data_IF_991659123249
#
_entry.id   IF_991659123249
#
_cell.length_a   1.000
_cell.length_b   1.000
_cell.length_c   1.000
_cell.angle_alpha   90.00
_cell.angle_beta   90.00
_cell.angle_gamma   90.00
#
_symmetry.space_group_name_H-M   'P 1'
#
loop_
_entity.id
_entity.type
_entity.pdbx_description
1 polymer ?
#
# COMPACT_ATOMS: atom_id res chain seq x y z
N UNK A 1 57.91 -4.61 -0.45
CA UNK A 1 57.94 -4.06 -1.69
C UNK A 1 57.84 -5.70 -2.14
N UNK A 2 57.33 -6.84 -2.26
CA UNK A 2 56.61 -7.87 -3.17
C UNK A 2 55.52 -8.14 -3.49
N UNK A 3 55.26 -8.43 -4.68
CA UNK A 3 54.02 -8.33 -5.58
C UNK A 3 54.15 -10.18 -5.76
N UNK A 4 52.56 -11.29 -5.19
CA UNK A 4 52.15 -11.81 -5.89
C UNK A 4 51.35 -11.78 -6.39
N UNK A 5 51.21 -12.27 -7.81
CA UNK A 5 49.88 -12.02 -8.57
C UNK A 5 48.81 -13.55 -8.84
N UNK A 6 47.79 -13.14 -8.68
CA UNK A 6 46.80 -13.55 -9.28
C UNK A 6 46.44 -14.91 -8.73
N UNK A 7 44.67 -15.07 -8.66
CA UNK A 7 44.26 -16.09 -9.29
C UNK A 7 42.32 -14.93 -9.47
N UNK A 8 42.09 -15.41 -10.34
CA UNK A 8 40.63 -14.24 -10.44
C UNK A 8 39.93 -15.43 -10.64
N UNK A 9 38.55 -15.28 -9.59
CA UNK A 9 37.07 -15.97 -9.23
C UNK A 9 36.28 -14.95 -8.55
N UNK A 10 36.21 -13.87 -8.80
CA UNK A 10 35.05 -13.08 -8.60
C UNK A 10 33.86 -14.23 -8.36
N UNK A 11 33.73 -14.17 -7.26
CA UNK A 11 32.50 -14.68 -6.67
C UNK A 11 32.26 -13.04 -6.04
N UNK A 12 31.17 -12.55 -6.91
CA UNK A 12 30.45 -11.36 -6.42
C UNK A 12 29.50 -11.77 -4.92
N UNK A 13 30.36 -11.24 -3.81
CA UNK A 13 29.58 -11.52 -2.73
C UNK A 13 28.54 -9.90 -2.67
N UNK A 14 27.24 -10.34 -3.17
CA UNK A 14 25.94 -9.78 -3.12
C UNK A 14 25.92 -9.39 -1.62
N UNK A 15 26.14 -7.81 -1.07
CA UNK A 15 25.72 -7.52 0.21
C UNK A 15 24.80 -7.93 1.08
N UNK A 16 24.80 -8.78 2.09
CA UNK A 16 23.74 -9.47 2.78
C UNK A 16 22.80 -8.19 3.07
N UNK A 17 22.61 -6.72 2.82
CA UNK A 17 22.15 -5.57 3.15
C UNK A 17 21.22 -5.57 1.98
N UNK A 18 20.50 -6.40 0.95
CA UNK A 18 20.06 -6.49 -0.01
C UNK A 18 18.79 -7.15 0.12
N UNK A 19 18.69 -7.86 0.67
CA UNK A 19 17.85 -9.36 0.70
C UNK A 19 16.64 -8.25 1.79
N UNK A 20 15.27 -8.58 1.45
CA UNK A 20 14.04 -8.15 2.02
C UNK A 20 14.08 -9.12 3.23
N UNK A 21 13.79 -8.68 4.87
CA UNK A 21 13.14 -9.48 5.99
C UNK A 21 12.33 -10.44 5.73
N UNK A 22 12.78 -11.27 6.37
CA UNK A 22 12.03 -12.87 5.51
C UNK A 22 10.39 -12.48 5.42
N UNK A 23 9.70 -12.22 6.50
CA UNK A 23 8.39 -11.10 6.36
C UNK A 23 8.17 -10.35 5.43
N UNK A 24 8.69 -9.61 5.06
CA UNK A 24 8.84 -8.77 3.71
C UNK A 24 8.81 -9.42 2.80
N UNK A 25 9.75 -10.51 2.28
CA UNK A 25 9.90 -11.54 1.05
C UNK A 25 8.76 -12.62 1.12
N UNK A 26 8.22 -13.09 2.31
CA UNK A 26 6.93 -13.47 2.52
C UNK A 26 5.87 -12.70 1.60
N UNK A 27 5.87 -11.88 2.46
CA UNK A 27 4.42 -11.13 1.87
C UNK A 27 4.47 -10.80 0.50
N UNK A 28 5.36 -10.05 0.11
CA UNK A 28 5.66 -10.25 -1.93
C UNK A 28 5.99 -11.25 -2.43
N UNK A 29 5.94 -11.69 -1.86
CA UNK A 29 5.96 -13.72 -3.13
C UNK A 29 4.46 -13.94 -2.59
N UNK A 30 3.78 -13.62 -1.74
CA UNK A 30 2.78 -14.66 -1.55
C UNK A 30 1.16 -13.70 -1.50
N UNK A 31 1.55 -12.79 -1.12
CA UNK A 31 0.00 -11.70 -0.57
C UNK A 31 -0.33 -10.85 -1.70
N UNK A 32 1.29 -10.06 -1.91
CA UNK A 32 0.92 -8.94 -3.13
C UNK A 32 0.08 -9.65 -4.43
N UNK A 33 0.43 -10.87 -4.74
CA UNK A 33 -0.26 -11.62 -5.86
C UNK A 33 -1.45 -11.77 -5.68
N UNK A 34 -2.07 -11.29 -4.47
CA UNK A 34 -3.45 -11.50 -4.04
C UNK A 34 -4.08 -10.62 -4.16
N UNK A 35 -3.65 -9.58 -3.51
CA UNK A 35 -3.69 -8.15 -3.09
C UNK A 35 -4.01 -7.75 -4.66
N UNK A 36 -3.22 -7.64 -5.81
CA UNK A 36 -3.13 -6.98 -6.79
C UNK A 36 -4.32 -8.11 -8.00
N UNK A 37 -4.66 -9.04 -7.55
CA UNK A 37 -5.79 -9.43 -8.24
C UNK A 37 -6.98 -8.90 -7.64
N UNK A 38 -7.20 -8.71 -6.55
CA UNK A 38 -8.76 -8.16 -5.78
C UNK A 38 -8.69 -6.95 -6.55
N UNK A 39 -7.60 -6.15 -6.46
CA UNK A 39 -7.53 -4.84 -7.30
C UNK A 39 -7.65 -5.04 -8.95
N UNK A 40 -7.18 -5.70 -9.48
CA UNK A 40 -7.73 -6.06 -10.97
C UNK A 40 -9.09 -6.35 -10.92
N UNK A 41 -9.70 -7.27 -10.42
CA UNK A 41 -11.04 -7.57 -10.44
C UNK A 41 -12.33 -5.99 -10.20
N UNK A 42 -11.45 -5.32 -9.09
CA UNK A 42 -12.05 -4.16 -8.84
C UNK A 42 -12.41 -3.27 -9.75
N UNK A 43 -11.32 -3.12 -10.97
CA UNK A 43 -11.44 -2.27 -12.13
C UNK A 43 -12.44 -2.95 -12.84
N UNK A 44 -12.20 -4.34 -12.82
CA UNK A 44 -13.26 -4.67 -13.85
C UNK A 44 -14.64 -4.81 -13.55
N UNK A 45 -15.17 -3.62 -12.11
CA UNK A 45 -16.43 -3.73 -12.00
C UNK A 45 -17.18 -5.09 -11.45
N UNK A 46 -17.13 -6.09 -11.69
CA UNK A 46 -17.17 -7.24 -11.13
C UNK A 46 -18.37 -7.22 -9.97
N UNK A 47 -18.10 -6.76 -8.77
CA UNK A 47 -19.35 -6.37 -7.52
C UNK A 47 -20.68 -6.17 -8.46
N UNK A 48 -20.20 -4.90 -9.72
CA UNK A 48 -21.74 -4.42 -10.27
C UNK A 48 -22.52 -6.15 -11.00
N UNK A 49 -21.87 -6.70 -11.44
CA UNK A 49 -22.45 -8.06 -11.66
C UNK A 49 -22.66 -9.24 -9.99
N UNK A 50 -22.84 -8.88 -8.90
CA UNK A 50 -23.01 -9.38 -8.01
C UNK A 50 -21.88 -10.30 -7.45
N UNK A 51 -20.56 -10.04 -7.47
CA UNK A 51 -19.91 -10.71 -7.15
C UNK A 51 -19.06 -9.78 -6.03
N UNK A 52 -18.79 -10.62 -4.72
CA UNK A 52 -18.48 -9.76 -3.66
C UNK A 52 -16.84 -9.97 -3.45
N UNK A 53 -16.66 -8.46 -3.43
CA UNK A 53 -14.64 -8.54 -3.36
C UNK A 53 -14.44 -9.08 -1.84
N UNK A 54 -13.18 -9.45 -1.42
CA UNK A 54 -12.89 -9.18 0.08
C UNK A 54 -12.52 -7.63 0.49
N UNK A 55 -12.91 -7.21 1.32
CA UNK A 55 -13.41 -5.81 1.84
C UNK A 55 -13.27 -5.51 3.18
N UNK A 56 -12.16 -5.07 3.75
CA UNK A 56 -12.20 -4.50 5.23
C UNK A 56 -13.14 -3.21 6.07
N UNK A 57 -13.62 -3.47 6.81
CA UNK A 57 -14.43 -2.37 7.17
C UNK A 57 -14.40 -1.69 8.53
N UNK A 58 -14.19 -0.65 8.61
CA UNK A 58 -13.69 -0.30 9.61
C UNK A 58 -14.94 0.24 10.70
N UNK A 59 -15.33 -0.39 12.04
CA UNK A 59 -16.55 -0.28 12.87
C UNK A 59 -16.18 0.08 13.78
N UNK A 60 -16.96 1.15 14.97
CA UNK A 60 -17.10 1.39 16.29
C UNK A 60 -17.55 2.67 16.63
N UNK A 61 -17.73 3.00 18.06
CA UNK A 61 -18.26 4.29 18.27
C UNK A 61 -17.19 5.84 17.92
N UNK A 62 -17.96 6.87 18.29
CA UNK A 62 -17.54 8.00 17.61
C UNK A 62 -16.38 8.37 18.98
N UNK A 63 -15.16 8.81 18.87
CA UNK A 63 -14.24 9.13 18.77
C UNK A 63 -13.75 7.56 19.11
N UNK A 64 -13.71 6.76 19.16
CA UNK A 64 -13.23 5.17 19.21
C UNK A 64 -11.38 5.06 18.44
N UNK A 65 -10.44 6.43 17.98
CA UNK A 65 -9.65 6.41 16.61
C UNK A 65 -9.93 5.81 15.40
N UNK A 66 -11.04 5.47 14.77
CA UNK A 66 -10.85 4.92 13.46
C UNK A 66 -10.45 6.04 12.76
N UNK A 67 -10.43 7.64 12.53
CA UNK A 67 -9.84 8.05 11.51
C UNK A 67 -8.41 8.10 12.10
N UNK A 68 -7.51 7.50 13.29
CA UNK A 68 -6.77 7.44 13.90
C UNK A 68 -6.21 6.36 13.06
N UNK A 69 -6.33 5.48 12.89
CA UNK A 69 -6.14 3.95 12.42
C UNK A 69 -5.94 4.63 11.02
N UNK A 70 -6.75 5.19 10.19
CA UNK A 70 -7.04 5.01 8.62
C UNK A 70 -6.29 6.24 8.37
N UNK A 71 -6.10 7.39 9.43
CA UNK A 71 -4.62 8.59 8.83
C UNK A 71 -3.23 7.89 9.17
N UNK A 72 -2.83 6.73 10.44
CA UNK A 72 -1.54 6.31 10.37
C UNK A 72 -1.34 5.03 9.16
N UNK A 73 -2.63 4.63 8.49
CA UNK A 73 -2.33 3.68 7.60
C UNK A 73 -1.86 4.23 6.32
N UNK A 74 -2.69 5.66 5.99
CA UNK A 74 -2.88 6.27 4.78
C UNK A 74 -1.77 7.20 4.56
N UNK A 75 -1.24 7.28 5.75
CA UNK A 75 -0.49 8.75 5.77
C UNK A 75 -0.79 10.22 5.11
N UNK A 76 -1.94 10.48 5.70
CA UNK A 76 -2.99 11.13 5.26
C UNK A 76 -3.29 12.00 6.38
N UNK A 77 -3.75 13.32 6.44
CA UNK A 77 -4.95 13.89 7.37
C UNK A 77 -6.57 13.85 7.36
N UNK A 78 -7.22 13.30 7.64
CA UNK A 78 -8.96 13.37 7.51
C UNK A 78 -9.31 14.74 8.57
N UNK A 79 -10.13 15.17 8.26
CA UNK A 79 -10.66 16.31 9.04
C UNK A 79 -11.38 15.41 10.25
N UNK A 80 -10.82 16.28 11.29
CA UNK A 80 -10.98 15.92 12.79
C UNK A 80 -11.47 17.48 13.36
N UNK A 81 -12.51 17.22 14.49
CA UNK A 81 -12.88 18.33 15.17
C UNK A 81 -13.89 17.84 16.10
N UNK A 82 -14.04 18.55 16.99
CA UNK A 82 -15.62 18.25 18.00
C UNK A 82 -16.56 18.80 16.79
N UNK A 83 -17.53 17.69 17.13
CA UNK A 83 -18.97 17.64 16.17
C UNK A 83 -18.36 17.22 14.59
N UNK A 84 -17.18 16.67 14.39
CA UNK A 84 -16.79 16.50 12.66
C UNK A 84 -16.72 14.56 13.11
N UNK A 85 -17.50 14.13 12.30
CA UNK A 85 -17.59 12.71 12.41
C UNK A 85 -18.15 12.38 10.59
N UNK A 86 -17.43 10.81 10.46
CA UNK A 86 -17.83 10.46 8.69
C UNK A 86 -19.24 9.71 8.47
N UNK A 87 -19.63 10.95 8.09
CA UNK A 87 -21.24 11.38 7.47
C UNK A 87 -21.53 9.96 6.49
N UNK A 88 -20.21 10.13 5.09
CA UNK A 88 -20.36 9.46 4.40
C UNK A 88 -19.28 8.08 4.43
N UNK A 89 -19.66 7.14 3.63
CA UNK A 89 -18.52 6.26 3.74
C UNK A 89 -17.52 6.54 3.40
N UNK A 90 -16.08 6.27 3.82
CA UNK A 90 -14.58 7.08 3.31
C UNK A 90 -14.52 5.40 2.66
N UNK A 91 -13.69 5.51 1.61
CA UNK A 91 -13.33 4.16 0.34
C UNK A 91 -11.91 4.68 0.65
N UNK A 92 -10.99 3.76 1.27
CA UNK A 92 -9.94 4.14 1.67
C UNK A 92 -9.23 2.64 -0.15
N UNK A 93 -8.00 3.28 -0.87
CA UNK A 93 -7.50 2.29 -1.99
C UNK A 93 -6.21 2.57 -1.44
N UNK A 94 -5.19 1.97 -0.99
CA UNK A 94 -3.87 1.55 -0.60
C UNK A 94 -3.37 0.75 -1.64
N UNK A 95 -2.45 1.42 -2.84
CA UNK A 95 -2.09 0.27 -4.23
C UNK A 95 -0.88 0.52 -4.28
N UNK A 96 -0.29 -0.63 -5.07
CA UNK A 96 1.54 -0.37 -5.02
C UNK A 96 1.93 0.74 -6.50
N UNK A 97 2.81 1.39 -5.93
CA UNK A 97 3.30 1.87 -6.90
C UNK A 97 4.60 1.00 -7.70
N UNK A 98 4.49 0.58 -8.84
CA UNK A 98 5.31 0.13 -9.54
C UNK A 98 6.70 0.43 -9.51
N UNK A 99 7.34 1.93 -9.24
CA UNK A 99 8.34 2.14 -9.02
C UNK A 99 8.35 2.35 -7.60
N UNK A 100 9.57 1.49 -7.05
CA UNK A 100 9.56 1.64 -5.91
C UNK A 100 10.21 3.05 -5.35
N UNK A 101 11.01 3.77 -6.12
CA UNK A 101 11.82 4.74 -5.71
C UNK A 101 11.10 6.39 -6.34
N UNK A 102 9.69 5.51 -6.79
CA UNK A 102 8.44 7.01 -6.96
C UNK A 102 8.27 7.37 -5.65
N UNK A 103 8.04 8.50 -5.27
CA UNK A 103 7.16 9.27 -4.47
C UNK A 103 5.97 9.09 -3.95
N UNK A 104 4.93 8.62 -3.22
CA UNK A 104 3.52 8.26 -2.99
C UNK A 104 2.79 9.39 -3.70
N UNK A 105 1.88 8.94 -4.46
CA UNK A 105 0.63 9.84 -5.22
C UNK A 105 -1.08 9.41 -4.50
N UNK A 106 -1.04 10.80 -4.34
CA UNK A 106 -2.73 10.77 -3.25
C UNK A 106 -3.54 11.39 -4.42
N UNK A 107 -4.52 10.47 -4.34
CA UNK A 107 -6.01 10.99 -5.24
C UNK A 107 -6.78 11.59 -4.46
N UNK A 108 -8.02 12.17 -4.68
CA UNK A 108 -9.36 12.32 -4.05
C UNK A 108 -10.54 12.28 -5.18
N UNK A 109 -11.30 11.30 -4.83
CA UNK A 109 -12.49 10.49 -6.07
C UNK A 109 -13.71 11.24 -5.54
N UNK A 110 -14.82 12.14 -5.90
CA UNK A 110 -15.67 12.53 -5.47
C UNK A 110 -16.56 12.73 -6.77
N UNK A 111 -17.77 12.30 -6.70
CA UNK A 111 -18.53 12.36 -7.71
C UNK A 111 -18.16 11.74 -9.00
N UNK A 112 -17.10 11.08 -9.48
CA UNK A 112 -16.20 10.58 -10.16
C UNK A 112 -14.81 11.36 -10.83
N UNK A 113 -15.15 12.27 -10.26
CA UNK A 113 -14.23 13.49 -10.52
C UNK A 113 -13.22 12.64 -9.66
N UNK A 114 -11.72 13.33 -10.03
CA UNK A 114 -10.04 12.79 -9.53
C UNK A 114 -9.63 14.38 -8.91
N UNK A 115 -8.94 14.64 -8.11
CA UNK A 115 -7.94 15.76 -8.14
C UNK A 115 -6.89 15.30 -7.20
N UNK A 116 -5.72 15.52 -7.40
CA UNK A 116 -4.61 14.88 -7.46
C UNK A 116 -4.31 15.85 -6.02
N UNK A 117 -3.61 15.45 -5.17
CA UNK A 117 -3.46 16.55 -3.75
C UNK A 117 -2.28 16.41 -3.55
N UNK A 118 -1.53 17.57 -3.09
CA UNK A 118 -0.13 17.89 -3.19
C UNK A 118 0.04 17.15 -1.79
#
# INVERSE_FOLDING_TARGET
MALIPSTHHGHEITPISTLPPPLISSYNDRIRPLLDAVDKLRTLKVMQEGIQLPTIVVVGDQSSGKSSVLESLAAISLPRGQGICTRVPLIMRLQNQPDPDSEPTYSLEYMGQTVDTD
#
